data_IF_305193813852
#
_entry.id   IF_305193813852
#
_cell.length_a   1.000
_cell.length_b   1.000
_cell.length_c   1.000
_cell.angle_alpha   90.00
_cell.angle_beta   90.00
_cell.angle_gamma   90.00
#
_symmetry.space_group_name_H-M   'P 1'
#
loop_
_entity.id
_entity.type
_entity.pdbx_description
1 polymer ?
#
# COMPACT_ATOMS: atom_id res chain seq x y z
N UNK A 1 35.82 -38.07 33.99
CA UNK A 1 35.18 -38.75 33.19
C UNK A 1 33.88 -38.04 33.36
N UNK A 2 33.43 -37.16 32.47
CA UNK A 2 32.12 -36.86 32.22
C UNK A 2 31.37 -37.34 31.31
N UNK A 3 29.70 -37.63 31.54
CA UNK A 3 28.69 -38.17 30.76
C UNK A 3 27.93 -37.43 30.54
N UNK A 4 28.00 -37.31 29.48
CA UNK A 4 27.11 -36.56 28.24
C UNK A 4 25.66 -37.19 28.09
N UNK A 5 24.93 -36.41 28.49
CA UNK A 5 23.40 -36.80 28.90
C UNK A 5 22.82 -36.22 27.04
N UNK A 6 22.51 -37.23 26.65
CA UNK A 6 21.54 -37.58 25.00
C UNK A 6 20.11 -36.58 25.39
N UNK A 7 19.94 -35.68 24.41
CA UNK A 7 19.08 -35.06 23.95
C UNK A 7 17.68 -35.25 24.45
N UNK A 8 16.63 -34.60 25.26
CA UNK A 8 15.34 -34.93 25.33
C UNK A 8 14.66 -34.28 23.79
N UNK A 9 13.92 -35.44 23.50
CA UNK A 9 12.53 -35.13 22.55
C UNK A 9 11.55 -34.25 22.71
N UNK A 10 11.56 -33.05 22.45
CA UNK A 10 9.98 -32.21 22.72
C UNK A 10 9.08 -32.43 22.42
N UNK A 11 7.97 -33.38 22.50
CA UNK A 11 6.78 -33.87 21.89
C UNK A 11 6.18 -32.53 22.11
N UNK A 12 6.10 -31.97 20.93
CA UNK A 12 4.49 -31.30 20.84
C UNK A 12 3.51 -31.64 21.48
N UNK A 13 2.76 -30.58 22.57
CA UNK A 13 1.83 -31.38 22.75
C UNK A 13 0.54 -31.15 22.18
N UNK A 14 -0.46 -32.16 21.74
CA UNK A 14 -1.24 -32.42 21.08
C UNK A 14 -2.71 -31.26 21.82
N UNK A 15 -3.17 -30.34 20.83
CA UNK A 15 -4.04 -29.15 21.10
C UNK A 15 -5.49 -29.65 20.47
N UNK A 16 -6.53 -29.78 21.61
CA UNK A 16 -8.06 -29.91 21.60
C UNK A 16 -8.51 -30.01 19.65
N UNK A 17 -9.47 -30.62 19.10
CA UNK A 17 -10.35 -30.47 17.95
C UNK A 17 -10.66 -29.61 17.28
N UNK A 18 -11.16 -28.00 18.54
CA UNK A 18 -11.05 -26.49 18.01
C UNK A 18 -10.09 -25.99 17.72
N UNK A 19 -8.67 -26.30 17.73
CA UNK A 19 -7.68 -25.81 17.06
C UNK A 19 -7.22 -25.91 15.73
N UNK A 20 -7.64 -27.28 15.70
CA UNK A 20 -7.41 -28.02 14.00
C UNK A 20 -7.41 -27.19 12.80
N UNK A 21 -8.85 -26.50 12.70
CA UNK A 21 -9.25 -25.62 11.67
C UNK A 21 -8.52 -24.54 11.72
N UNK A 22 -8.04 -23.68 12.12
CA UNK A 22 -7.47 -22.80 12.09
C UNK A 22 -5.98 -22.74 12.24
N UNK A 23 -5.33 -23.58 12.36
CA UNK A 23 -3.68 -23.94 12.18
C UNK A 23 -4.13 -24.71 10.56
N UNK A 24 -4.98 -25.38 10.23
CA UNK A 24 -5.16 -26.11 8.70
C UNK A 24 -5.17 -24.72 7.57
N UNK A 25 -6.10 -23.70 8.34
CA UNK A 25 -6.03 -22.50 7.37
C UNK A 25 -4.56 -21.79 7.14
N UNK A 26 -4.21 -21.58 8.05
CA UNK A 26 -2.69 -21.06 7.87
C UNK A 26 -1.54 -22.01 7.53
N UNK A 27 -1.50 -23.04 7.86
CA UNK A 27 -0.38 -24.39 7.37
C UNK A 27 -1.21 -23.93 5.72
N UNK A 28 -2.18 -24.43 4.93
CA UNK A 28 -2.45 -25.02 3.59
C UNK A 28 -2.14 -23.41 2.77
N UNK A 29 -2.50 -21.97 3.77
CA UNK A 29 -1.99 -21.25 2.42
C UNK A 29 -0.42 -20.76 3.07
N UNK A 30 0.30 -21.35 3.53
CA UNK A 30 1.63 -21.74 3.81
C UNK A 30 2.15 -22.48 3.16
N UNK A 31 1.24 -23.68 2.83
CA UNK A 31 1.97 -24.59 1.92
C UNK A 31 1.70 -23.40 0.41
N UNK A 32 0.75 -23.37 -0.05
CA UNK A 32 0.52 -23.11 -1.70
C UNK A 32 1.45 -21.96 -1.75
N UNK A 33 1.97 -20.96 -0.94
CA UNK A 33 3.21 -20.32 -0.87
C UNK A 33 4.58 -21.25 -1.08
N UNK A 34 4.65 -22.02 -0.49
CA UNK A 34 5.86 -22.99 -0.70
C UNK A 34 5.68 -23.87 -2.08
N UNK A 35 4.91 -23.90 -2.34
CA UNK A 35 4.28 -25.06 -3.54
C UNK A 35 4.29 -24.48 -4.84
N UNK A 36 4.31 -22.74 -4.77
CA UNK A 36 4.64 -21.64 -6.00
C UNK A 36 3.06 -21.94 -6.34
N UNK A 37 2.20 -22.37 -5.54
CA UNK A 37 0.59 -21.73 -6.34
C UNK A 37 0.22 -20.96 -5.69
N UNK A 38 0.74 -19.96 -5.07
CA UNK A 38 0.36 -18.50 -4.66
C UNK A 38 2.19 -17.48 -4.67
N UNK A 39 2.12 -16.14 -4.73
CA UNK A 39 2.77 -15.37 -4.45
C UNK A 39 3.05 -14.44 -3.86
N UNK A 40 3.95 -14.02 -3.32
CA UNK A 40 3.88 -12.93 -2.50
C UNK A 40 4.30 -10.94 -3.78
N UNK A 41 3.70 -10.20 -3.56
CA UNK A 41 4.32 -9.03 -4.69
C UNK A 41 4.61 -8.16 -3.67
N UNK A 42 5.83 -7.16 -3.68
CA UNK A 42 6.29 -6.14 -3.20
C UNK A 42 5.29 -4.94 -3.71
N UNK A 43 4.61 -4.25 -2.77
CA UNK A 43 4.41 -3.45 -3.48
C UNK A 43 4.90 -1.96 -2.97
N UNK A 44 6.00 -2.07 -2.39
CA UNK A 44 6.29 -1.04 -1.73
C UNK A 44 7.22 -0.26 -1.96
N UNK A 45 7.86 0.92 -2.19
CA UNK A 45 9.48 1.40 -2.86
C UNK A 45 10.09 1.35 -1.52
N UNK A 46 11.21 1.36 -1.54
CA UNK A 46 12.84 1.33 -1.05
C UNK A 46 12.39 3.05 -0.22
N UNK A 47 12.45 3.06 1.29
CA UNK A 47 12.20 4.25 1.19
C UNK A 47 13.61 4.63 2.14
N UNK A 48 14.28 5.78 1.23
CA UNK A 48 15.56 6.03 1.76
C UNK A 48 16.10 7.94 1.32
N UNK A 49 16.76 8.34 2.00
CA UNK A 49 17.49 9.91 1.02
C UNK A 49 17.28 10.45 -0.26
N UNK A 50 16.66 9.30 -1.28
CA UNK A 50 16.22 9.52 -2.37
C UNK A 50 14.87 9.42 -2.64
N UNK A 51 13.75 9.13 -2.06
CA UNK A 51 12.79 8.68 -1.84
C UNK A 51 12.40 10.57 -2.52
N UNK A 52 11.13 10.29 -3.51
CA UNK A 52 10.54 11.42 -3.45
C UNK A 52 9.65 11.95 -1.99
N UNK A 53 9.52 13.12 -1.73
CA UNK A 53 8.55 13.92 -1.00
C UNK A 53 7.96 15.40 -1.62
N UNK A 54 6.76 15.56 -0.42
CA UNK A 54 5.81 16.49 -1.00
C UNK A 54 6.92 18.25 -0.92
N UNK A 55 6.56 18.63 -2.02
CA UNK A 55 7.62 19.65 -2.20
C UNK A 55 7.37 21.13 -1.71
N UNK A 56 6.21 20.99 -0.68
CA UNK A 56 5.57 22.43 -0.10
C UNK A 56 7.19 22.03 1.68
N UNK A 57 7.83 21.17 1.86
CA UNK A 57 8.92 21.08 2.73
C UNK A 57 10.27 21.89 2.48
N UNK A 58 10.48 23.24 2.39
CA UNK A 58 10.90 24.15 2.68
C UNK A 58 12.68 23.68 2.70
N UNK A 59 12.69 22.79 3.66
CA UNK A 59 14.27 22.14 3.83
C UNK A 59 14.81 21.40 3.03
N UNK A 60 14.71 20.70 1.99
CA UNK A 60 14.61 19.71 1.34
C UNK A 60 14.24 18.38 2.28
N UNK A 61 14.67 17.64 1.18
CA UNK A 61 14.37 15.78 1.80
C UNK A 61 14.10 15.98 3.32
N UNK A 62 12.96 15.69 3.87
CA UNK A 62 12.55 15.56 5.19
C UNK A 62 13.05 13.93 5.85
N UNK A 63 13.86 13.54 4.51
CA UNK A 63 14.06 12.08 5.70
C UNK A 63 15.58 11.95 5.92
N UNK A 64 15.38 12.05 7.28
CA UNK A 64 17.12 12.10 7.97
C UNK A 64 17.15 10.17 8.86
N UNK A 65 18.73 10.65 8.66
CA UNK A 65 19.48 9.72 9.51
C UNK A 65 20.28 9.93 9.83
N UNK A 66 20.65 9.78 11.64
CA UNK A 66 21.92 9.36 12.15
C UNK A 66 22.68 8.00 12.51
N UNK A 67 23.61 7.84 12.56
CA UNK A 67 24.14 6.47 13.21
C UNK A 67 24.14 6.67 14.91
N UNK A 68 23.77 5.67 15.68
CA UNK A 68 23.51 5.95 17.39
C UNK A 68 24.45 4.56 17.56
N UNK A 69 24.96 3.41 16.70
CA UNK A 69 26.15 2.53 17.32
C UNK A 69 26.57 2.29 15.94
N UNK A 70 27.68 1.38 16.07
CA UNK A 70 28.10 1.00 14.91
C UNK A 70 28.83 -0.27 15.57
N UNK A 71 29.18 -1.29 14.60
CA UNK A 71 29.87 -2.60 14.98
C UNK A 71 31.13 -2.54 15.95
N UNK A 72 31.78 -1.68 14.96
CA UNK A 72 33.36 -1.92 15.89
C UNK A 72 33.39 -0.98 16.91
N UNK A 73 32.52 -0.28 17.79
CA UNK A 73 32.49 0.18 18.88
C UNK A 73 31.90 -0.65 20.19
N UNK A 74 30.62 -1.02 19.51
CA UNK A 74 29.24 -1.01 20.15
C UNK A 74 28.90 -2.38 19.88
N UNK A 75 29.06 -3.19 19.19
CA UNK A 75 29.08 -4.59 18.46
C UNK A 75 27.32 -5.07 18.38
N UNK A 76 26.71 -3.82 17.62
CA UNK A 76 25.87 -4.03 16.78
C UNK A 76 25.98 -2.53 16.29
N UNK A 77 24.56 -2.18 14.88
CA UNK A 77 24.38 -1.14 14.27
C UNK A 77 23.42 -0.98 14.31
N UNK A 78 22.57 0.62 14.75
CA UNK A 78 21.56 1.29 14.96
C UNK A 78 21.44 2.45 14.09
N UNK A 79 20.36 2.85 13.60
CA UNK A 79 20.60 4.11 13.62
C UNK A 79 18.83 4.85 14.24
N UNK A 80 19.28 6.65 14.34
CA UNK A 80 17.61 7.16 14.53
C UNK A 80 16.98 7.43 12.70
N UNK A 81 16.24 7.47 13.07
CA UNK A 81 15.41 8.22 11.94
C UNK A 81 14.42 8.72 12.09
N UNK A 82 14.28 10.62 11.43
CA UNK A 82 13.64 10.96 11.09
C UNK A 82 12.53 11.60 9.87
N UNK A 83 11.55 11.53 9.97
CA UNK A 83 10.85 11.53 8.80
C UNK A 83 9.36 11.99 9.21
N UNK A 84 8.62 12.47 8.32
CA UNK A 84 7.19 12.99 8.07
C UNK A 84 6.29 11.39 7.54
N UNK A 85 5.50 11.42 8.75
CA UNK A 85 4.47 10.01 8.23
C UNK A 85 3.91 9.71 7.18
N UNK A 86 3.91 11.04 6.39
CA UNK A 86 3.46 10.25 4.99
C UNK A 86 4.88 10.51 3.78
N UNK A 87 5.78 9.38 4.24
CA UNK A 87 6.98 9.49 3.49
C UNK A 87 6.90 7.87 3.15
N UNK A 88 7.45 8.29 1.18
CA UNK A 88 7.56 6.63 0.70
C UNK A 88 6.28 5.95 0.32
N UNK A 89 5.89 5.12 0.56
CA UNK A 89 4.78 3.86 0.22
C UNK A 89 4.04 4.26 1.46
N UNK A 90 3.32 4.89 1.82
CA UNK A 90 2.47 4.81 2.69
C UNK A 90 1.16 4.97 3.44
N UNK A 91 0.49 4.63 4.08
CA UNK A 91 -0.85 4.48 4.68
C UNK A 91 -1.55 6.34 5.28
N UNK A 92 -2.74 6.67 4.37
CA UNK A 92 -3.28 8.03 5.08
C UNK A 92 -4.44 7.26 5.95
N UNK A 93 -4.62 7.40 7.36
CA UNK A 93 -5.78 7.23 7.79
C UNK A 93 -6.79 8.05 7.86
N UNK A 94 -8.29 7.92 7.92
CA UNK A 94 -9.27 8.97 7.97
C UNK A 94 -8.58 10.28 8.69
N UNK A 95 -8.11 10.21 9.76
CA UNK A 95 -7.87 11.51 10.49
C UNK A 95 -6.87 12.96 9.81
N UNK A 96 -6.21 11.94 8.77
CA UNK A 96 -5.43 13.30 7.99
C UNK A 96 -6.58 14.50 7.48
N UNK A 97 -8.19 13.81 6.89
CA UNK A 97 -8.41 15.13 6.35
C UNK A 97 -10.07 15.12 6.99
N UNK A 98 -10.60 14.22 8.07
CA UNK A 98 -11.62 13.85 9.17
C UNK A 98 -11.27 14.01 10.55
N UNK A 99 -11.57 15.45 10.88
CA UNK A 99 -11.18 15.51 12.47
C UNK A 99 -11.75 14.44 13.42
N UNK A 100 -12.65 13.66 12.98
CA UNK A 100 -13.22 12.67 13.70
C UNK A 100 -13.26 11.30 13.56
N UNK A 101 -12.16 11.01 12.29
CA UNK A 101 -11.78 10.33 11.58
C UNK A 101 -10.83 8.79 12.41
N UNK A 102 -10.83 7.75 11.99
CA UNK A 102 -9.70 6.79 13.30
C UNK A 102 -7.75 7.21 12.53
N UNK A 103 -7.35 7.03 13.64
CA UNK A 103 -5.96 7.80 13.50
C UNK A 103 -5.61 6.27 13.24
N UNK A 104 -3.70 6.16 12.22
CA UNK A 104 -3.50 4.97 11.70
C UNK A 104 -3.65 3.91 12.95
N UNK A 105 -3.09 4.17 14.04
CA UNK A 105 -3.29 3.38 15.08
C UNK A 105 -4.80 2.02 15.47
N UNK A 106 -5.56 3.53 15.05
CA UNK A 106 -7.29 2.77 15.37
C UNK A 106 -7.96 1.90 14.47
N UNK A 107 -7.20 1.68 13.00
CA UNK A 107 -7.48 1.06 11.79
C UNK A 107 -7.77 -0.09 12.33
N UNK A 108 -8.83 -0.64 12.08
CA UNK A 108 -8.92 -1.88 12.61
C UNK A 108 -8.09 -3.55 11.61
N UNK A 109 -7.42 -4.20 12.11
CA UNK A 109 -6.60 -5.05 11.95
C UNK A 109 -7.23 -5.41 10.31
N UNK A 110 -9.11 -5.80 10.63
CA UNK A 110 -9.20 -6.45 9.59
C UNK A 110 -9.66 -5.86 8.59
N UNK A 111 -9.76 -4.55 8.30
CA UNK A 111 -9.58 -3.63 7.13
C UNK A 111 -7.54 -3.79 6.59
N UNK A 112 -6.32 -4.12 7.11
CA UNK A 112 -5.53 -4.28 6.84
C UNK A 112 -5.06 -5.44 5.63
N UNK A 113 -6.17 -6.41 5.81
CA UNK A 113 -5.95 -7.70 4.90
C UNK A 113 -7.27 -7.59 4.37
N UNK A 114 -7.15 -7.28 2.86
CA UNK A 114 -8.52 -7.31 2.27
C UNK A 114 -8.38 -7.81 1.18
N UNK A 115 -9.71 -8.13 0.22
CA UNK A 115 -9.35 -8.25 -1.66
C UNK A 115 -9.06 -7.11 -1.57
N UNK A 116 -8.40 -7.38 -3.38
CA UNK A 116 -8.22 -5.91 -3.87
C UNK A 116 -8.43 -6.48 -5.25
N UNK A 117 -8.59 -5.56 -6.10
CA UNK A 117 -8.52 -5.15 -7.21
C UNK A 117 -7.81 -3.48 -8.19
N UNK A 118 -6.99 -3.97 -9.32
CA UNK A 118 -6.44 -2.77 -10.35
C UNK A 118 -7.61 -2.45 -11.15
N UNK A 119 -7.21 -1.65 -11.43
CA UNK A 119 -7.87 -0.83 -12.75
C UNK A 119 -6.73 0.11 -13.30
N UNK A 120 -6.32 -0.42 -14.20
CA UNK A 120 -5.55 0.15 -15.05
C UNK A 120 -5.88 1.22 -15.90
N UNK A 121 -5.32 2.33 -16.03
CA UNK A 121 -5.15 3.74 -16.95
C UNK A 121 -4.39 4.26 -16.69
N UNK A 122 -3.07 3.52 -17.00
CA UNK A 122 -1.41 3.55 -17.52
C UNK A 122 -1.37 4.22 -18.98
N UNK A 123 -2.64 3.63 -19.69
CA UNK A 123 -2.68 3.95 -21.19
C UNK A 123 -2.88 5.85 -21.52
N UNK A 124 -3.79 6.22 -20.43
CA UNK A 124 -4.53 7.22 -20.32
C UNK A 124 -3.54 8.33 -19.30
N UNK A 125 -3.29 8.01 -18.83
CA UNK A 125 -2.40 8.48 -18.00
C UNK A 125 -1.08 8.84 -18.91
N UNK A 126 -0.52 7.74 -19.78
CA UNK A 126 1.05 8.05 -20.53
C UNK A 126 0.74 9.06 -21.89
N UNK A 127 -0.91 9.14 -22.46
CA UNK A 127 -1.28 10.49 -23.11
C UNK A 127 -1.47 12.06 -22.44
N UNK A 128 -2.04 11.85 -21.28
CA UNK A 128 -2.23 13.21 -20.61
C UNK A 128 -1.84 12.91 -18.75
N UNK A 129 -0.32 13.20 -18.30
CA UNK A 129 -0.19 13.34 -16.97
C UNK A 129 -0.82 14.13 -16.48
N UNK A 130 -1.70 14.85 -16.09
CA UNK A 130 -2.96 15.56 -15.80
C UNK A 130 -4.27 14.63 -15.75
N UNK A 131 -3.97 12.83 -15.97
CA UNK A 131 -5.63 12.45 -15.92
C UNK A 131 -5.95 11.93 -15.19
N UNK A 132 -6.98 12.26 -14.95
CA UNK A 132 -8.00 12.12 -13.46
C UNK A 132 -9.08 10.80 -13.90
N UNK A 133 -8.61 9.47 -13.44
CA UNK A 133 -9.45 8.59 -13.34
C UNK A 133 -11.21 9.05 -13.39
N UNK A 134 -12.37 8.02 -14.41
CA UNK A 134 -13.42 8.61 -14.20
C UNK A 134 -14.20 7.58 -14.08
N UNK A 135 -15.32 7.76 -13.90
CA UNK A 135 -16.69 6.76 -13.50
C UNK A 135 -16.59 5.85 -14.60
N UNK A 136 -16.25 6.09 -16.01
CA UNK A 136 -16.40 5.55 -17.03
C UNK A 136 -15.21 4.42 -16.79
N UNK A 137 -14.10 4.49 -16.55
CA UNK A 137 -12.84 4.07 -16.33
C UNK A 137 -13.06 2.43 -15.56
N UNK A 138 -13.59 2.98 -14.46
CA UNK A 138 -14.56 1.87 -13.44
C UNK A 138 -15.83 1.38 -13.96
N UNK A 139 -16.16 1.65 -14.50
CA UNK A 139 -17.54 0.91 -15.73
C UNK A 139 -17.29 -0.26 -16.51
N UNK A 140 -15.98 0.08 -16.96
CA UNK A 140 -15.68 -0.21 -18.41
C UNK A 140 -14.57 -1.90 -17.24
N UNK A 141 -14.32 -1.28 -16.28
CA UNK A 141 -13.46 -2.22 -15.60
C UNK A 141 -14.59 -3.36 -14.86
N UNK A 142 -15.84 -2.64 -14.52
CA UNK A 142 -16.87 -3.66 -14.03
C UNK A 142 -17.17 -4.57 -14.87
N UNK A 143 -17.96 -4.03 -16.21
CA UNK A 143 -18.17 -4.86 -17.55
C UNK A 143 -16.88 -5.60 -17.82
N UNK A 144 -16.43 -5.68 -17.44
CA UNK A 144 -15.35 -7.04 -17.79
C UNK A 144 -14.95 -7.40 -17.15
N UNK A 145 -14.78 -7.55 -15.60
CA UNK A 145 -14.16 -8.64 -14.23
C UNK A 145 -15.30 -8.21 -13.54
N UNK A 146 -16.29 -8.23 -13.35
CA UNK A 146 -17.66 -8.17 -12.42
C UNK A 146 -17.64 -7.21 -11.73
N UNK A 147 -18.46 -7.11 -10.36
CA UNK A 147 -18.52 -6.16 -9.29
C UNK A 147 -17.38 -6.31 -8.51
N UNK A 148 -17.19 -4.69 -8.34
CA UNK A 148 -15.59 -5.01 -6.97
C UNK A 148 -16.08 -5.64 -5.79
N UNK A 149 -15.39 -5.97 -5.32
CA UNK A 149 -15.91 -6.67 -3.79
C UNK A 149 -16.26 -5.60 -2.78
N UNK A 150 -17.25 -5.72 -2.46
CA UNK A 150 -17.57 -4.97 -0.77
C UNK A 150 -16.33 -4.97 0.19
N UNK A 151 -15.73 -4.19 0.39
CA UNK A 151 -14.48 -3.95 1.90
C UNK A 151 -12.70 -4.38 1.15
N UNK A 152 -13.21 -4.33 -0.46
CA UNK A 152 -11.98 -4.33 -1.25
C UNK A 152 -10.98 -2.86 -0.94
N UNK A 153 -9.70 -3.49 -1.22
CA UNK A 153 -8.39 -2.13 -1.60
C UNK A 153 -8.56 -2.01 -3.59
N UNK A 154 -9.38 -0.80 -3.69
CA UNK A 154 -9.06 -0.35 -5.21
C UNK A 154 -8.01 0.34 -5.41
N UNK A 155 -7.35 -0.41 -6.42
CA UNK A 155 -5.88 0.20 -6.84
C UNK A 155 -6.17 0.69 -7.93
N UNK A 156 -5.35 1.98 -8.50
CA UNK A 156 -5.25 2.70 -9.82
C UNK A 156 -4.15 2.49 -10.17
N UNK A 157 -3.67 1.62 -11.36
CA UNK A 157 -2.49 1.53 -11.97
C UNK A 157 -2.38 2.80 -13.12
N UNK A 158 -1.63 3.95 -12.70
CA UNK A 158 -1.01 4.96 -13.92
C UNK A 158 0.19 5.02 -14.35
N UNK A 159 1.27 3.91 -13.72
CA UNK A 159 2.61 3.69 -14.38
C UNK A 159 3.33 4.78 -14.34
N UNK A 160 2.75 5.54 -13.32
CA UNK A 160 3.94 6.50 -12.54
C UNK A 160 4.70 6.47 -11.45
N UNK A 161 4.86 5.17 -11.13
CA UNK A 161 5.97 4.23 -10.18
C UNK A 161 7.05 4.53 -10.82
N UNK A 162 7.32 4.23 -12.44
CA UNK A 162 8.93 3.88 -12.99
C UNK A 162 9.57 5.34 -13.00
N UNK A 163 8.95 6.39 -12.41
CA UNK A 163 9.63 7.62 -12.40
C UNK A 163 10.65 7.64 -10.90
N UNK A 164 9.93 6.34 -10.00
CA UNK A 164 10.83 6.97 -8.68
C UNK A 164 12.06 6.35 -8.82
N UNK A 165 13.22 6.64 -8.31
CA UNK A 165 12.99 7.43 -7.21
C UNK A 165 13.22 8.98 -7.75
N UNK A 166 13.29 9.67 -8.88
CA UNK A 166 13.38 10.70 -8.97
C UNK A 166 12.62 11.93 -8.77
N UNK A 167 12.75 12.69 -7.84
CA UNK A 167 11.97 13.58 -7.11
C UNK A 167 11.49 14.39 -8.41
N UNK A 168 12.03 15.02 -9.41
CA UNK A 168 11.84 15.87 -10.66
C UNK A 168 10.63 15.27 -11.25
N UNK A 169 11.16 13.85 -11.47
CA UNK A 169 10.42 13.34 -12.26
C UNK A 169 8.99 13.02 -11.79
N UNK A 170 8.90 12.41 -10.52
CA UNK A 170 8.02 11.72 -9.91
C UNK A 170 6.87 13.30 -9.70
N UNK A 171 7.14 13.95 -9.00
CA UNK A 171 6.65 15.37 -8.77
C UNK A 171 5.97 16.04 -9.35
N UNK A 172 6.86 16.61 -10.59
CA UNK A 172 6.73 16.56 -12.43
C UNK A 172 6.28 18.16 -12.25
N UNK A 173 6.68 19.18 -10.94
CA UNK A 173 6.19 20.19 -11.13
C UNK A 173 6.39 21.10 -11.95
N UNK A 174 5.92 22.11 -12.58
CA UNK A 174 5.77 23.46 -13.72
C UNK A 174 6.95 24.32 -13.05
N UNK A 175 6.88 25.36 -13.51
CA UNK A 175 7.50 26.49 -13.56
C UNK A 175 7.25 27.47 -12.44
N UNK A 176 5.75 27.63 -12.34
CA UNK A 176 4.91 27.57 -11.66
C UNK A 176 5.09 27.18 -9.98
N UNK A 177 5.45 25.85 -10.04
CA UNK A 177 5.19 24.76 -8.62
C UNK A 177 3.87 24.06 -8.69
N UNK A 178 3.10 24.05 -9.35
CA UNK A 178 2.11 23.06 -10.06
C UNK A 178 2.65 21.97 -10.36
N UNK A 179 2.29 20.92 -9.58
CA UNK A 179 2.38 19.11 -9.86
C UNK A 179 1.24 19.28 -10.73
N UNK A 180 2.13 17.97 -11.41
CA UNK A 180 1.55 17.21 -12.76
C UNK A 180 1.61 15.51 -12.58
N UNK A 181 0.34 15.17 -12.11
CA UNK A 181 0.65 13.23 -11.99
C UNK A 181 -1.06 13.15 -11.92
N UNK A 182 -1.34 12.05 -12.26
CA UNK A 182 -2.39 11.18 -12.13
C UNK A 182 -3.19 11.12 -10.93
N UNK A 183 -4.36 11.87 -11.07
CA UNK A 183 -5.10 11.10 -9.61
C UNK A 183 -6.79 10.71 -9.95
N UNK A 184 -7.23 10.96 -8.76
CA UNK A 184 -9.22 10.41 -9.09
C UNK A 184 -9.82 11.55 -9.58
N UNK A 185 -11.04 12.03 -10.27
CA UNK A 185 -11.81 12.66 -9.98
C UNK A 185 -12.69 12.59 -8.85
N UNK A 186 -12.98 13.41 -8.47
CA UNK A 186 -14.12 13.53 -7.25
C UNK A 186 -15.87 12.41 -7.58
N UNK A 187 -16.05 12.40 -8.55
CA UNK A 187 -17.18 12.00 -9.15
C UNK A 187 -16.35 10.36 -9.21
N UNK A 188 -15.69 9.83 -9.60
CA UNK A 188 -15.19 8.70 -9.59
C UNK A 188 -14.88 8.46 -8.38
N UNK A 189 -14.07 8.72 -7.27
CA UNK A 189 -13.72 8.58 -5.78
C UNK A 189 -15.93 8.42 -5.27
N UNK A 190 -16.69 9.20 -5.63
CA UNK A 190 -17.85 9.28 -4.96
C UNK A 190 -18.52 8.19 -5.32
N UNK A 191 -18.22 7.49 -6.80
CA UNK A 191 -19.14 5.98 -7.51
C UNK A 191 -18.49 5.38 -6.52
N UNK A 192 -17.37 4.83 -6.26
CA UNK A 192 -16.73 3.96 -5.36
C UNK A 192 -17.33 4.04 -4.16
N UNK A 193 -17.39 5.25 -3.29
CA UNK A 193 -17.52 4.24 -1.91
C UNK A 193 -19.16 4.49 -2.10
N UNK A 194 -20.23 4.88 -3.13
CA UNK A 194 -21.65 4.48 -3.26
C UNK A 194 -21.72 3.16 -3.73
N UNK A 195 -21.22 2.41 -4.44
CA UNK A 195 -21.11 0.88 -5.45
C UNK A 195 -20.54 0.36 -4.04
N UNK A 196 -19.19 0.54 -4.30
CA UNK A 196 -18.01 -0.81 -4.22
C UNK A 196 -17.89 -0.67 -2.38
N UNK A 197 -18.09 0.62 -1.79
CA UNK A 197 -18.01 0.62 -0.22
C UNK A 197 -16.21 -0.33 -0.21
N UNK A 198 -15.53 0.38 -0.32
CA UNK A 198 -13.38 0.16 -0.89
C UNK A 198 -13.35 0.47 1.18
N UNK A 199 -12.67 -0.37 1.57
CA UNK A 199 -11.52 0.38 2.87
C UNK A 199 -10.52 0.90 2.49
N UNK A 200 -10.29 0.86 0.98
CA UNK A 200 -8.98 1.67 1.01
C UNK A 200 -8.95 2.36 -0.25
N UNK A 201 -8.08 3.21 -0.90
CA UNK A 201 -8.00 3.48 -2.43
C UNK A 201 -6.33 3.25 -2.54
N UNK A 202 -5.90 2.64 -3.42
CA UNK A 202 -4.48 2.78 -3.82
C UNK A 202 -4.15 3.09 -5.08
N UNK A 203 -2.79 4.21 -4.85
CA UNK A 203 -2.31 4.63 -6.38
C UNK A 203 -0.91 4.74 -6.70
N UNK A 204 -0.46 4.81 -7.69
CA UNK A 204 1.38 4.55 -7.98
C UNK A 204 1.75 6.14 -8.01
N UNK A 205 1.03 7.19 -7.78
CA UNK A 205 1.17 8.54 -7.34
C UNK A 205 1.52 8.74 -6.25
N UNK A 206 2.21 10.43 -5.85
CA UNK A 206 2.38 10.87 -4.87
C UNK A 206 1.21 11.17 -3.74
N UNK A 207 -0.29 11.18 -4.33
CA UNK A 207 -1.80 11.23 -3.96
C UNK A 207 -2.66 10.84 -4.62
N UNK A 208 -3.46 10.48 -4.24
CA UNK A 208 -4.90 9.95 -4.99
C UNK A 208 -5.45 10.55 -5.32
N UNK A 209 -5.61 12.67 -5.58
CA UNK A 209 -6.01 13.86 -6.02
C UNK A 209 -5.11 13.97 -7.01
N UNK A 210 -5.36 14.13 -7.75
CA UNK A 210 -4.14 14.77 -9.26
C UNK A 210 -3.49 15.55 -8.68
N UNK A 211 -2.15 15.24 -9.26
CA UNK A 211 -1.10 16.99 -9.34
C UNK A 211 -1.73 18.56 -8.65
N UNK A 212 -2.53 18.63 -10.14
CA UNK A 212 -3.56 20.10 -9.85
C UNK A 212 -4.47 20.39 -9.22
N UNK A 213 -4.71 19.51 -8.08
CA UNK A 213 -5.60 19.54 -7.07
C UNK A 213 -5.25 20.77 -5.90
N UNK A 214 -6.11 21.63 -5.77
CA UNK A 214 -5.42 22.81 -5.16
C UNK A 214 -6.66 22.56 -3.29
N UNK A 215 -7.36 21.74 -3.61
CA UNK A 215 -8.52 21.36 -2.60
C UNK A 215 -8.35 20.02 -2.09
N UNK A 216 -7.78 19.39 -2.84
CA UNK A 216 -8.12 17.99 -2.12
C UNK A 216 -8.86 17.24 -2.17
N UNK A 217 -9.58 17.85 -3.33
CA UNK A 217 -11.50 17.33 -3.19
C UNK A 217 -11.60 15.79 -2.92
N UNK A 218 -10.56 14.60 -3.56
CA UNK A 218 -11.23 13.54 -3.28
C UNK A 218 -10.96 12.56 -1.72
N UNK A 219 -9.71 13.41 -1.07
CA UNK A 219 -9.28 13.12 0.19
C UNK A 219 -10.89 13.78 1.18
N UNK A 220 -10.77 14.79 0.85
CA UNK A 220 -12.52 15.22 1.70
C UNK A 220 -13.12 14.81 1.31
N UNK A 221 -13.18 13.94 0.68
CA UNK A 221 -14.22 13.06 -0.13
C UNK A 221 -14.58 11.70 0.74
N UNK A 222 -13.57 10.80 0.65
CA UNK A 222 -12.94 9.65 0.86
C UNK A 222 -12.83 9.44 2.46
N UNK A 223 -12.13 10.14 3.23
CA UNK A 223 -11.85 9.93 4.24
C UNK A 223 -13.14 10.23 5.45
N UNK A 224 -13.63 10.98 5.22
CA UNK A 224 -14.94 11.15 5.91
C UNK A 224 -15.88 9.80 5.86
N UNK A 225 -15.93 9.40 4.70
CA UNK A 225 -16.39 8.03 4.48
C UNK A 225 -15.71 6.44 5.26
N UNK A 226 -14.44 6.95 6.17
CA UNK A 226 -13.39 5.77 6.86
C UNK A 226 -13.05 5.58 5.35
N UNK A 227 -12.41 5.57 4.36
CA UNK A 227 -11.64 5.25 4.02
C UNK A 227 -10.27 5.66 3.54
N UNK A 228 -9.56 4.40 3.91
CA UNK A 228 -7.67 5.11 3.87
C UNK A 228 -6.99 4.86 2.19
N UNK A 229 -6.34 5.50 2.47
CA UNK A 229 -5.35 5.52 1.15
C UNK A 229 -4.00 5.00 1.39
N UNK A 230 -3.47 4.59 -0.05
CA UNK A 230 -2.09 3.94 -0.18
C UNK A 230 -1.78 4.75 -1.24
N UNK A 231 -0.50 5.36 -0.70
CA UNK A 231 0.09 6.47 -1.38
C UNK A 231 1.52 5.88 -2.47
N UNK A 232 1.85 6.36 -3.28
CA UNK A 232 3.32 6.09 -3.55
C UNK A 232 3.43 4.28 -3.51
N UNK A 233 2.15 3.82 -4.23
CA UNK A 233 2.81 2.14 -4.58
C UNK A 233 3.51 2.03 -5.47
N UNK A 234 4.29 0.88 -5.48
CA UNK A 234 5.41 0.15 -6.44
C UNK A 234 4.26 -1.11 -7.16
N UNK A 235 4.71 -1.50 -8.47
CA UNK A 235 4.93 -2.74 -8.63
C UNK A 235 3.07 -3.20 -8.75
N UNK A 236 2.28 -2.20 -9.17
CA UNK A 236 0.73 -2.36 -9.50
C UNK A 236 0.58 -3.00 -11.14
N UNK A 237 1.65 -3.03 -11.58
CA UNK A 237 1.98 -3.99 -13.27
C UNK A 237 1.93 -5.20 -12.77
N UNK A 238 2.43 -5.72 -12.01
CA UNK A 238 2.69 -7.15 -11.41
C UNK A 238 1.52 -7.47 -10.91
N UNK A 239 0.66 -7.59 -11.33
CA UNK A 239 -0.69 -8.20 -10.43
C UNK A 239 -2.13 -8.21 -11.36
N UNK A 240 -2.99 -8.76 -11.38
CA UNK A 240 -3.94 -9.62 -11.93
C UNK A 240 -4.90 -8.03 -11.72
N UNK A 241 -5.72 -8.13 -12.87
CA UNK A 241 -6.72 -6.98 -12.66
C UNK A 241 -7.56 -7.52 -10.93
N UNK A 242 -8.26 -8.37 -10.79
CA UNK A 242 -8.83 -8.98 -9.90
C UNK A 242 -7.94 -10.34 -9.14
N UNK A 243 -9.02 -10.84 -8.19
CA UNK A 243 -8.49 -12.61 -7.31
C UNK A 243 -7.46 -12.39 -6.70
N UNK A 244 -7.30 -11.14 -5.66
CA UNK A 244 -6.00 -11.30 -5.43
C UNK A 244 -6.51 -10.70 -3.60
N UNK A 245 -5.48 -10.86 -2.97
CA UNK A 245 -5.78 -10.04 -1.43
C UNK A 245 -4.64 -9.33 -1.53
N UNK A 246 -4.57 -7.84 -0.58
CA UNK A 246 -3.51 -7.09 -0.28
C UNK A 246 -3.55 -6.65 1.23
N UNK A 247 -2.19 -6.87 1.69
CA UNK A 247 -2.40 -6.71 3.25
C UNK A 247 -1.29 -6.01 3.49
N UNK A 248 -1.64 -4.30 4.09
CA UNK A 248 -1.33 -3.03 4.14
C UNK A 248 -0.81 -3.06 5.95
N UNK A 249 0.10 -2.80 6.28
CA UNK A 249 1.21 -2.89 7.42
C UNK A 249 1.61 -1.42 7.54
N UNK A 250 0.92 -0.57 7.89
CA UNK A 250 1.63 0.95 8.86
C UNK A 250 2.63 0.82 9.76
N UNK A 251 2.98 1.41 10.12
CA UNK A 251 3.53 1.79 11.67
C UNK A 251 2.65 2.33 12.45
N UNK A 252 2.29 1.60 13.49
CA UNK A 252 1.18 1.89 14.35
C UNK A 252 1.58 2.59 15.34
N UNK A 253 1.57 4.56 15.10
CA UNK A 253 1.53 5.65 15.48
C UNK A 253 0.43 6.12 15.94
N UNK A 254 0.96 6.52 17.58
CA UNK A 254 -0.28 6.61 18.28
C UNK A 254 -0.89 7.69 18.00
N UNK A 255 -2.42 8.27 17.35
CA UNK A 255 -3.03 9.64 16.59
C UNK A 255 -2.01 9.45 15.59
N UNK A 256 -1.73 9.25 14.74
CA UNK A 256 -1.02 9.19 13.40
C UNK A 256 -2.17 9.60 12.55
N UNK A 257 -1.71 10.70 11.67
CA UNK A 257 -2.85 10.97 10.48
C UNK A 257 -2.60 9.70 9.38
N UNK A 258 -1.17 9.68 9.37
CA UNK A 258 -0.64 8.30 8.49
C UNK A 258 0.75 7.79 8.80
N UNK A 259 1.22 6.68 7.91
CA UNK A 259 2.58 6.01 8.58
C UNK A 259 3.03 5.50 7.22
N UNK A 260 4.24 5.41 6.87
CA UNK A 260 4.91 4.32 6.17
C UNK A 260 4.92 3.10 6.30
N UNK A 261 4.18 2.19 5.41
CA UNK A 261 4.04 1.27 5.39
C UNK A 261 4.38 -0.32 4.25
N UNK A 262 4.71 -1.37 4.71
CA UNK A 262 4.76 -2.35 3.82
C UNK A 262 3.50 -2.74 3.27
N UNK A 263 3.47 -3.01 1.74
CA UNK A 263 2.32 -3.22 1.32
C UNK A 263 2.47 -4.52 0.45
N UNK A 264 2.24 -5.41 0.18
CA UNK A 264 2.21 -6.52 -0.21
C UNK A 264 0.49 -7.16 -0.77
N UNK A 265 1.11 -8.00 -1.97
CA UNK A 265 -0.37 -8.42 -2.67
C UNK A 265 0.16 -10.16 -2.55
N UNK A 266 -0.49 -10.82 -2.30
CA UNK A 266 -1.00 -12.31 -2.25
C UNK A 266 -1.57 -12.86 -3.40
N UNK A 267 -0.63 -13.12 -4.68
CA UNK A 267 -1.39 -13.52 -5.82
C UNK A 267 -1.31 -14.77 -6.59
N UNK A 268 -2.41 -15.45 -6.77
CA UNK A 268 -2.29 -17.01 -7.92
C UNK A 268 -1.31 -16.36 -8.23
N UNK A 269 -0.52 -18.02 -8.27
CA UNK A 269 0.96 -18.10 -8.91
C UNK A 269 0.03 -18.41 -10.59
N UNK A 270 0.59 -18.10 -11.88
CA UNK A 270 0.02 -18.36 -12.86
C UNK A 270 -0.09 -19.76 -13.03
N UNK A 271 -0.75 -20.80 -14.04
CA UNK A 271 -0.77 -21.58 -14.16
C UNK A 271 0.46 -22.41 -15.21
N UNK A 272 1.24 -23.13 -14.68
CA UNK A 272 2.34 -23.91 -15.56
C UNK A 272 1.69 -23.91 -16.73
N UNK A 273 2.04 -23.35 -17.28
CA UNK A 273 1.86 -23.57 -19.14
C UNK A 273 2.93 -24.46 -19.42
N UNK A 274 2.65 -26.24 -19.31
CA UNK A 274 3.30 -27.08 -19.78
C UNK A 274 3.00 -27.31 -21.28
N UNK A 275 4.16 -26.79 -21.84
CA UNK A 275 4.32 -26.77 -23.22
C UNK A 275 4.67 -28.20 -23.53
#
# INVERSE_FOLDING_TARGET
MADVAKGGNRRCVTVTKGCDLALNVADQLGDKVREGKMRLVDLTHTLDHNSPYWPEEASGNPFHTSIATTYQKDGNFTRNLSLPEHSGTHMDAPVHFDPKGESVDRIAVGKLFAPAVVIDVSSAAKSNVDYRVTVKDIEEWVGRYGEIPCGAVVFFRTGWDERWPSQEKYMNADTDGVLHFPGLSVEAAGYLIEHARPVGIGIDTASVDSGRSADCAVHNLTMPAGVYHLENVANLDRLPATGFSVIALPLKLGGGSGAPARVMALIPAEPEIHH
#
